data_IF_919114925749
#
_entry.id   IF_919114925749
#
_cell.length_a   1.000
_cell.length_b   1.000
_cell.length_c   1.000
_cell.angle_alpha   90.00
_cell.angle_beta   90.00
_cell.angle_gamma   90.00
#
_symmetry.space_group_name_H-M   'P 1'
#
loop_
_entity.id
_entity.type
_entity.pdbx_description
1 polymer ?
#
# COMPACT_ATOMS: atom_id res chain seq x y z
N UNK A 1 -11.06 -7.09 -18.17
CA UNK A 1 -12.02 -7.53 -16.71
C UNK A 1 -11.05 -8.71 -15.56
N UNK A 2 -9.99 -8.36 -15.31
CA UNK A 2 -9.42 -9.45 -14.51
C UNK A 2 -9.50 -9.22 -13.33
N UNK A 3 -10.15 -11.03 -12.80
CA UNK A 3 -10.92 -11.34 -11.91
C UNK A 3 -9.56 -11.72 -10.91
N UNK A 4 -9.53 -10.92 -9.81
CA UNK A 4 -8.70 -10.16 -8.57
C UNK A 4 -9.15 -11.69 -7.58
N UNK A 5 -10.31 -12.48 -8.18
CA UNK A 5 -11.05 -13.45 -7.45
C UNK A 5 -10.31 -14.52 -7.28
N UNK A 6 -9.07 -15.25 -6.93
CA UNK A 6 -8.67 -16.61 -6.86
C UNK A 6 -7.14 -16.81 -6.18
N UNK A 7 -6.76 -16.37 -5.12
CA UNK A 7 -5.08 -16.34 -5.41
C UNK A 7 -5.53 -17.65 -4.12
N UNK A 8 -5.91 -18.67 -4.72
CA UNK A 8 -5.99 -20.04 -4.19
C UNK A 8 -4.33 -20.34 -4.26
N UNK A 9 -3.57 -20.47 -3.43
CA UNK A 9 -2.30 -21.70 -3.16
C UNK A 9 -1.25 -21.30 -4.57
N UNK A 10 -0.76 -20.43 -4.08
CA UNK A 10 0.87 -20.25 -5.60
C UNK A 10 1.98 -20.24 -4.22
N UNK A 11 2.42 -21.36 -4.18
CA UNK A 11 4.17 -21.80 -3.89
C UNK A 11 4.87 -20.43 -4.18
N UNK A 12 4.92 -19.36 -5.12
CA UNK A 12 5.48 -18.30 -5.04
C UNK A 12 5.73 -17.18 -4.03
N UNK A 13 6.80 -16.81 -4.21
CA UNK A 13 6.96 -15.43 -4.09
C UNK A 13 6.26 -14.64 -4.73
N UNK A 14 5.51 -13.56 -3.90
CA UNK A 14 4.71 -12.85 -4.40
C UNK A 14 4.79 -11.36 -3.35
N UNK A 15 5.06 -9.97 -4.69
CA UNK A 15 5.33 -8.79 -4.07
C UNK A 15 4.12 -7.93 -5.18
N UNK A 16 3.57 -7.01 -4.56
CA UNK A 16 3.06 -6.22 -4.89
C UNK A 16 2.72 -4.80 -4.65
N UNK A 17 3.33 -3.56 -5.28
CA UNK A 17 2.86 -2.58 -4.84
C UNK A 17 1.39 -1.71 -5.26
N UNK A 18 0.49 -1.77 -4.88
CA UNK A 18 -1.26 -1.28 -5.02
C UNK A 18 -0.84 0.65 -5.15
N UNK A 19 -1.61 1.03 -6.46
CA UNK A 19 -1.79 2.61 -6.49
C UNK A 19 -2.41 3.05 -6.54
N UNK A 20 -3.30 3.74 -5.31
CA UNK A 20 -4.66 4.46 -6.28
C UNK A 20 -4.29 6.07 -6.16
N UNK A 21 -5.13 6.55 -7.19
CA UNK A 21 -4.64 8.15 -7.39
C UNK A 21 -6.08 8.94 -7.39
N UNK A 22 -6.35 10.23 -6.70
CA UNK A 22 -7.31 11.02 -7.35
C UNK A 22 -7.22 12.02 -7.61
N UNK A 23 -7.16 12.22 -9.01
CA UNK A 23 -6.74 13.29 -10.22
C UNK A 23 -7.24 14.45 -9.38
N UNK A 24 -8.61 14.61 -9.10
CA UNK A 24 -9.13 15.84 -8.86
C UNK A 24 -8.77 16.73 -7.49
N UNK A 25 -7.63 15.36 -6.62
CA UNK A 25 -7.03 16.66 -5.62
C UNK A 25 -5.58 16.52 -5.13
N UNK A 26 -5.54 15.42 -6.37
CA UNK A 26 -3.46 15.84 -6.53
C UNK A 26 -3.27 14.54 -5.51
N UNK A 27 -3.75 13.64 -4.72
CA UNK A 27 -3.37 13.02 -3.91
C UNK A 27 -3.53 11.33 -4.24
N UNK A 28 -2.66 10.58 -3.44
CA UNK A 28 -2.55 8.92 -3.95
C UNK A 28 -2.42 8.30 -2.86
N UNK A 29 -2.58 6.90 -3.22
CA UNK A 29 -2.19 6.27 -1.33
C UNK A 29 -1.80 4.89 -2.33
N UNK A 30 -0.64 4.08 -1.25
CA UNK A 30 -0.11 2.76 -1.77
C UNK A 30 -0.24 1.76 -0.57
N UNK A 31 -0.77 0.77 -0.72
CA UNK A 31 -0.21 -0.37 -0.47
C UNK A 31 0.85 -1.46 -1.00
N UNK A 32 1.55 -1.99 0.20
CA UNK A 32 2.99 -2.97 -0.54
C UNK A 32 1.99 -4.19 0.48
N UNK A 33 2.41 -4.95 -0.74
CA UNK A 33 1.82 -6.38 -0.04
C UNK A 33 3.19 -7.55 -0.29
N UNK A 34 3.27 -8.31 0.42
CA UNK A 34 4.39 -9.63 0.17
C UNK A 34 3.65 -11.18 0.78
N UNK A 35 3.97 -11.95 -0.16
CA UNK A 35 3.53 -13.75 0.56
C UNK A 35 4.08 -13.63 1.99
N UNK A 36 2.96 -14.50 2.92
CA UNK A 36 3.66 -14.84 4.06
C UNK A 36 4.96 -15.27 4.32
N UNK A 37 4.92 -16.52 3.27
CA UNK A 37 6.18 -17.14 3.22
C UNK A 37 7.64 -16.17 2.86
N UNK A 38 7.64 -15.06 2.26
CA UNK A 38 8.81 -13.91 2.43
C UNK A 38 9.11 -13.02 3.66
N UNK A 39 7.47 -12.60 4.14
CA UNK A 39 7.09 -12.35 5.19
C UNK A 39 8.23 -12.95 6.57
N UNK A 40 7.73 -14.07 6.41
CA UNK A 40 7.98 -14.69 7.66
C UNK A 40 9.68 -15.51 7.41
N UNK A 41 10.03 -15.67 6.59
CA UNK A 41 11.47 -15.53 6.08
C UNK A 41 12.75 -14.04 6.63
N UNK A 42 11.82 -13.29 6.61
CA UNK A 42 12.65 -12.04 7.45
C UNK A 42 12.94 -11.98 8.75
N UNK A 43 12.08 -13.06 9.86
CA UNK A 43 12.61 -13.30 11.18
C UNK A 43 12.16 -12.64 12.37
N UNK A 44 11.40 -11.52 12.28
CA UNK A 44 10.98 -9.94 13.08
C UNK A 44 9.29 -10.22 13.13
N UNK A 45 8.77 -9.34 14.00
CA UNK A 45 7.45 -9.37 14.08
C UNK A 45 6.44 -8.17 13.02
N UNK A 46 7.81 -7.60 12.48
CA UNK A 46 7.28 -6.66 11.68
C UNK A 46 7.46 -7.05 10.26
N UNK A 47 7.75 -8.18 10.19
CA UNK A 47 7.21 -9.05 8.76
C UNK A 47 5.25 -9.92 8.27
N UNK A 48 4.77 -8.29 9.05
CA UNK A 48 3.68 -8.59 7.93
C UNK A 48 3.69 -8.31 6.27
N UNK A 49 2.29 -8.91 5.98
CA UNK A 49 1.96 -9.36 4.55
C UNK A 49 1.81 -7.90 3.83
N UNK A 50 1.25 -6.90 4.62
CA UNK A 50 0.67 -5.47 4.47
C UNK A 50 1.13 -4.74 5.14
N UNK A 51 0.92 -3.48 4.56
CA UNK A 51 1.81 -1.91 4.54
C UNK A 51 1.04 -1.20 3.66
N UNK A 52 0.71 0.05 3.89
CA UNK A 52 0.06 1.00 3.92
C UNK A 52 0.81 2.45 3.83
N UNK A 53 1.30 3.43 2.73
CA UNK A 53 1.89 4.74 3.08
C UNK A 53 1.10 5.23 4.31
N UNK A 54 2.22 5.94 5.06
CA UNK A 54 2.11 6.82 5.78
C UNK A 54 2.66 8.30 5.93
N UNK A 55 1.40 8.96 6.25
CA UNK A 55 1.82 10.56 5.83
C UNK A 55 1.39 10.98 7.38
N UNK A 56 2.71 11.72 7.85
CA UNK A 56 2.63 12.79 8.95
C UNK A 56 2.43 13.90 8.82
N UNK A 57 2.12 14.35 7.64
CA UNK A 57 1.13 15.79 7.57
C UNK A 57 0.12 15.67 6.59
N UNK A 58 -1.22 14.94 6.87
CA UNK A 58 -2.02 14.49 6.61
C UNK A 58 -2.69 16.19 6.17
N UNK A 59 -3.73 15.70 4.45
CA UNK A 59 -4.38 17.14 4.45
C UNK A 59 -5.32 16.91 5.41
N UNK A 60 -5.80 18.39 5.54
CA UNK A 60 -7.43 18.36 6.46
C UNK A 60 -8.36 18.47 5.52
N UNK A 61 -8.42 17.71 4.95
CA UNK A 61 -9.72 17.42 4.02
C UNK A 61 -9.81 15.81 3.66
N UNK A 62 -10.89 15.21 3.32
CA UNK A 62 -10.81 13.69 2.85
C UNK A 62 -10.75 13.91 1.08
N UNK A 63 -9.44 13.38 1.36
CA UNK A 63 -9.05 13.12 -0.21
C UNK A 63 -9.78 12.48 -1.10
N UNK A 64 -10.34 11.38 -0.67
CA UNK A 64 -11.19 10.39 -1.57
C UNK A 64 -10.33 9.37 -2.65
N UNK A 65 -9.63 9.01 -1.52
CA UNK A 65 -8.09 8.19 -2.63
C UNK A 65 -8.99 6.40 -2.87
N UNK A 66 -9.40 6.36 -3.81
CA UNK A 66 -10.05 4.64 -3.96
C UNK A 66 -8.71 3.59 -3.10
N UNK A 67 -8.68 2.53 -2.70
CA UNK A 67 -8.16 1.59 -1.85
C UNK A 67 -8.86 0.65 -2.29
N UNK A 68 -9.71 0.27 -2.83
CA UNK A 68 -10.18 -1.26 -2.94
C UNK A 68 -11.16 -1.28 -3.94
N UNK A 69 -11.32 -1.31 -5.13
CA UNK A 69 -12.33 -1.42 -6.26
C UNK A 69 -13.59 -2.36 -6.56
N UNK A 70 -13.27 -3.29 -5.26
CA UNK A 70 -14.12 -4.48 -5.22
C UNK A 70 -15.13 -3.96 -3.89
N UNK A 71 -14.71 -3.31 -3.23
CA UNK A 71 -15.77 -2.83 -2.49
C UNK A 71 -15.12 -0.83 -1.75
N UNK A 72 -16.60 -0.02 -2.08
CA UNK A 72 -15.61 1.01 -2.23
C UNK A 72 -15.50 2.14 -0.75
N UNK A 73 -14.03 1.22 -0.48
CA UNK A 73 -13.13 1.75 0.21
C UNK A 73 -12.39 3.02 -0.23
N UNK A 74 -12.27 4.15 0.76
CA UNK A 74 -11.30 4.84 0.56
C UNK A 74 -10.19 4.98 1.45
N UNK A 75 -8.64 5.46 1.10
CA UNK A 75 -7.79 5.50 2.31
C UNK A 75 -8.37 6.24 3.22
N UNK A 76 -7.49 5.76 4.50
CA UNK A 76 -7.24 7.09 5.39
C UNK A 76 -6.67 8.39 4.51
N UNK A 77 -7.02 9.30 5.02
CA UNK A 77 -6.52 10.62 4.71
C UNK A 77 -4.65 10.55 5.48
N UNK A 78 -4.56 10.20 6.27
CA UNK A 78 -3.58 9.76 6.87
C UNK A 78 -2.22 8.82 5.79
N UNK A 79 -2.96 8.01 5.53
CA UNK A 79 -2.54 7.04 4.35
C UNK A 79 -2.48 7.66 2.74
N UNK A 80 -2.66 9.15 2.67
CA UNK A 80 -2.71 9.76 1.28
C UNK A 80 -1.47 10.48 1.10
N UNK A 81 -1.20 10.53 0.25
CA UNK A 81 0.26 11.28 -0.42
C UNK A 81 0.48 12.11 -1.29
N UNK A 82 0.73 13.23 -1.63
CA UNK A 82 0.62 13.93 -2.58
C UNK A 82 1.00 13.24 -3.61
N UNK A 83 0.49 13.44 -5.22
CA UNK A 83 1.29 12.15 -6.34
C UNK A 83 2.66 12.40 -6.81
N UNK A 84 2.95 13.59 -6.76
CA UNK A 84 4.72 13.75 -6.72
C UNK A 84 5.45 12.56 -6.10
N UNK A 85 4.91 12.16 -4.59
CA UNK A 85 5.56 11.23 -3.66
C UNK A 85 5.33 9.97 -4.32
N UNK A 86 3.91 9.48 -4.09
CA UNK A 86 3.43 8.30 -4.70
C UNK A 86 3.83 8.14 -5.87
N UNK A 87 4.46 9.10 -6.96
CA UNK A 87 5.27 8.62 -8.19
C UNK A 87 6.64 8.40 -7.85
N UNK A 88 7.65 9.13 -6.81
CA UNK A 88 8.69 8.64 -6.99
C UNK A 88 8.65 7.10 -6.14
N UNK A 89 8.11 7.15 -5.31
CA UNK A 89 8.27 5.05 -4.78
C UNK A 89 7.95 4.42 -5.50
N UNK A 90 6.99 4.40 -6.72
CA UNK A 90 6.62 3.69 -7.36
C UNK A 90 7.67 3.77 -8.80
N UNK A 91 8.40 4.91 -8.81
CA UNK A 91 10.04 4.79 -9.58
C UNK A 91 11.21 3.76 -8.80
N UNK A 92 10.91 4.20 -7.89
CA UNK A 92 12.10 3.40 -6.96
C UNK A 92 11.31 1.95 -6.68
N UNK A 93 10.33 1.80 -6.47
CA UNK A 93 9.74 0.06 -6.36
C UNK A 93 10.48 -0.61 -7.97
N UNK A 94 10.11 -0.07 -8.72
CA UNK A 94 10.78 -0.44 -10.08
C UNK A 94 12.11 -0.63 -10.55
N UNK A 95 12.60 0.19 -10.13
CA UNK A 95 14.14 1.05 -10.20
C UNK A 95 14.46 -0.52 -9.52
N UNK A 96 14.65 -0.66 -8.44
CA UNK A 96 14.91 -1.57 -7.69
C UNK A 96 15.45 -2.79 -7.93
N UNK A 97 13.76 -3.33 -8.71
CA UNK A 97 13.25 -4.82 -9.01
C UNK A 97 13.74 -5.51 -7.73
N UNK A 98 13.51 -5.08 -6.49
CA UNK A 98 13.54 -6.37 -5.60
C UNK A 98 12.67 -6.43 -4.85
N UNK A 99 11.41 -6.06 -5.19
CA UNK A 99 9.57 -6.16 -4.68
C UNK A 99 9.96 -5.10 -2.97
N UNK A 100 10.92 -5.00 -3.00
CA UNK A 100 10.88 -4.49 -1.41
C UNK A 100 10.31 -2.97 -1.04
N UNK A 101 9.51 -2.74 -0.41
CA UNK A 101 9.30 -1.27 0.03
C UNK A 101 9.93 -0.23 -0.26
N UNK A 102 9.52 0.53 -1.27
CA UNK A 102 9.76 1.71 -1.38
C UNK A 102 10.85 2.69 0.02
N UNK A 103 11.99 3.09 0.24
CA UNK A 103 12.42 3.65 1.52
C UNK A 103 11.63 5.19 0.82
N UNK A 104 11.53 5.87 -0.02
CA UNK A 104 11.02 7.16 -0.32
C UNK A 104 10.02 7.45 0.78
N UNK A 105 9.17 6.45 0.89
CA UNK A 105 7.98 7.37 1.43
C UNK A 105 7.96 6.71 3.02
N UNK A 106 7.11 6.61 4.24
CA UNK A 106 7.05 6.28 5.80
C UNK A 106 5.67 5.01 5.33
N UNK A 107 6.00 3.86 6.18
CA UNK A 107 4.76 3.00 6.16
C UNK A 107 4.43 3.02 7.27
N UNK A 108 2.81 2.60 7.61
CA UNK A 108 2.57 1.80 8.70
C UNK A 108 1.64 0.57 8.01
N UNK A 109 1.70 -0.75 9.32
CA UNK A 109 1.09 -1.95 9.37
C UNK A 109 -0.64 -1.58 9.07
N UNK A 110 -1.04 -2.49 7.98
CA UNK A 110 -2.08 -2.06 7.41
C UNK A 110 -2.95 -3.53 6.86
N UNK A 111 -3.81 -3.31 5.88
CA UNK A 111 -4.40 -4.29 5.30
C UNK A 111 -4.43 -4.59 3.45
N UNK A 112 -4.35 -5.58 2.56
CA UNK A 112 -4.71 -5.34 1.21
C UNK A 112 -5.89 -4.26 0.56
N UNK A 113 -6.67 -3.95 1.67
CA UNK A 113 -7.80 -2.93 1.42
C UNK A 113 -7.78 -1.67 1.36
N UNK A 114 -6.24 -1.52 1.84
CA UNK A 114 -5.69 -0.16 2.77
C UNK A 114 -6.28 0.62 3.81
N UNK A 115 -6.86 -0.34 4.78
CA UNK A 115 -6.99 -0.38 5.92
C UNK A 115 -5.73 0.08 6.48
N UNK A 116 -5.76 1.12 7.72
CA UNK A 116 -4.87 1.09 8.39
C UNK A 116 -4.96 0.60 9.97
N UNK A 117 -3.80 -0.57 10.10
CA UNK A 117 -4.47 -1.35 11.34
C UNK A 117 -3.85 -0.13 13.23
N UNK A 118 -3.61 0.81 12.89
CA UNK A 118 -3.12 1.96 13.94
C UNK A 118 -4.40 3.02 14.32
N UNK A 119 -5.04 2.59 13.73
CA UNK A 119 -6.65 3.37 13.42
C UNK A 119 -7.53 3.14 14.79
N UNK A 120 -7.40 2.27 15.39
CA UNK A 120 -7.89 1.31 16.25
C UNK A 120 -6.96 1.96 17.61
N UNK A 121 -6.09 2.33 18.06
CA UNK A 121 -5.36 2.28 18.90
C UNK A 121 -5.47 3.25 19.96
#
# INVERSE_FOLDING_TARGET
MLDLVGFQGGHGVAELLRVGVNSSTGYGGLVWYVSPKRAGESGDEKSQSCWVSDNPAPPDFDPRVLSDPGCPLWYDPRSTLPVARVRAALREFCRMGTGDRPECVQWVRGEINGERLDAHS
#
